data_IF_125941768400
#
_entry.id   IF_125941768400
#
_cell.length_a   1.000
_cell.length_b   1.000
_cell.length_c   1.000
_cell.angle_alpha   90.00
_cell.angle_beta   90.00
_cell.angle_gamma   90.00
#
_symmetry.space_group_name_H-M   'P 1'
#
loop_
_entity.id
_entity.type
_entity.pdbx_description
1 polymer ?
#
# COMPACT_ATOMS: atom_id res chain seq x y z
N UNK A 1 -4.30 4.35 -22.09
CA UNK A 1 -4.20 3.63 -21.42
C UNK A 1 -3.07 4.18 -20.61
N UNK A 2 -3.25 4.94 -19.00
CA UNK A 2 -2.32 5.61 -18.64
C UNK A 2 -1.37 4.81 -17.77
N UNK A 3 -0.29 4.25 -18.34
CA UNK A 3 0.63 4.14 -17.31
C UNK A 3 0.93 4.74 -15.97
N UNK A 4 0.95 4.50 -15.12
CA UNK A 4 1.28 5.91 -13.42
C UNK A 4 2.72 5.74 -14.02
N UNK A 5 3.32 6.86 -13.71
CA UNK A 5 4.80 6.89 -13.75
C UNK A 5 5.37 6.67 -12.33
N UNK A 6 4.57 6.29 -11.18
CA UNK A 6 4.93 5.64 -10.59
C UNK A 6 5.12 4.05 -11.18
N UNK A 7 6.38 3.47 -10.73
CA UNK A 7 6.67 2.30 -10.56
C UNK A 7 6.62 1.54 -9.14
N UNK A 8 4.78 1.56 -8.97
CA UNK A 8 4.67 0.94 -8.15
C UNK A 8 5.84 -0.42 -7.81
N UNK A 9 5.94 -1.01 -7.02
CA UNK A 9 6.68 -2.55 -6.51
C UNK A 9 5.17 -3.14 -6.46
N UNK A 10 4.45 -3.75 -7.29
CA UNK A 10 3.61 -5.40 -6.27
C UNK A 10 3.94 -6.14 -5.91
N UNK A 11 3.88 -6.07 -4.32
CA UNK A 11 3.78 -7.53 -3.44
C UNK A 11 2.63 -8.02 -3.20
N UNK A 12 2.74 -9.33 -3.90
CA UNK A 12 1.49 -10.61 -3.79
C UNK A 12 1.40 -11.14 -2.89
N UNK A 13 2.86 -11.17 -1.55
CA UNK A 13 2.81 -11.69 -0.48
C UNK A 13 3.66 -11.21 0.49
N UNK A 14 3.27 -11.54 1.39
CA UNK A 14 4.34 -10.54 2.97
C UNK A 14 5.25 -11.21 2.94
N UNK A 15 6.53 -12.24 1.97
CA UNK A 15 7.77 -12.22 1.79
C UNK A 15 8.24 -11.43 0.83
N UNK A 16 7.84 -11.08 -0.67
CA UNK A 16 7.84 -10.03 -1.35
C UNK A 16 7.79 -8.51 -1.06
N UNK A 17 6.56 -8.50 -0.11
CA UNK A 17 6.52 -7.00 0.77
C UNK A 17 8.28 -7.10 1.42
N UNK A 18 8.57 -7.56 2.16
CA UNK A 18 9.59 -7.94 2.84
C UNK A 18 10.99 -7.24 2.02
N UNK A 19 11.10 -8.11 0.59
CA UNK A 19 12.00 -7.83 -0.31
C UNK A 19 11.87 -6.66 -1.17
N UNK A 20 10.46 -6.06 -1.52
CA UNK A 20 10.13 -4.79 -2.06
C UNK A 20 10.76 -3.63 -0.82
N UNK A 21 10.48 -3.84 0.16
CA UNK A 21 10.78 -2.95 1.46
C UNK A 21 12.19 -2.71 1.31
N UNK A 22 13.06 -3.96 1.43
CA UNK A 22 14.56 -3.53 1.54
C UNK A 22 14.93 -2.71 0.03
N UNK A 23 14.67 -3.24 -1.45
CA UNK A 23 14.82 -2.51 -2.27
C UNK A 23 14.33 -1.23 -2.39
N UNK A 24 13.03 -0.86 -1.87
CA UNK A 24 12.78 0.39 -1.93
C UNK A 24 13.86 1.11 -1.19
N UNK A 25 14.18 0.76 -0.17
CA UNK A 25 15.25 1.55 1.09
C UNK A 25 16.84 1.95 -0.09
N UNK A 26 17.18 0.49 -0.31
CA UNK A 26 18.23 0.75 -1.07
C UNK A 26 18.41 1.68 -3.11
N UNK A 27 17.30 1.66 -3.31
CA UNK A 27 16.92 2.68 -4.46
C UNK A 27 16.76 4.16 -3.67
N UNK A 28 16.43 3.75 -2.60
CA UNK A 28 16.16 5.54 -2.18
C UNK A 28 16.54 5.53 -0.55
N UNK A 29 18.01 5.86 -0.31
CA UNK A 29 18.15 5.69 0.77
C UNK A 29 18.17 6.61 2.00
N UNK A 30 17.60 7.98 1.20
CA UNK A 30 17.78 9.43 2.28
C UNK A 30 15.94 9.49 2.40
N UNK A 31 15.11 8.11 1.95
CA UNK A 31 13.14 8.12 2.25
C UNK A 31 13.32 7.87 3.40
N UNK A 32 12.68 8.65 4.80
CA UNK A 32 12.72 8.21 6.09
C UNK A 32 11.81 6.97 5.98
N UNK A 33 10.32 7.12 5.59
CA UNK A 33 9.61 5.98 5.17
C UNK A 33 9.35 5.29 3.81
N UNK A 34 8.72 4.15 3.64
CA UNK A 34 8.11 3.80 2.78
C UNK A 34 6.70 3.95 2.97
N UNK A 35 5.82 3.52 1.85
CA UNK A 35 4.44 3.47 1.81
C UNK A 35 3.61 2.33 1.05
N UNK A 36 2.68 1.63 2.01
CA UNK A 36 2.47 0.66 1.48
C UNK A 36 1.33 0.39 1.37
N UNK A 37 0.55 0.54 0.33
CA UNK A 37 -1.27 0.63 -0.08
C UNK A 37 -1.79 -0.67 -0.55
N UNK A 38 -2.44 -1.03 0.40
CA UNK A 38 -3.20 -2.49 0.53
C UNK A 38 -4.63 -2.20 -0.46
N UNK A 39 -5.25 -2.88 -1.63
CA UNK A 39 -6.02 -2.61 -2.41
C UNK A 39 -6.63 -3.77 -2.84
N UNK A 40 -8.29 -3.81 -2.53
CA UNK A 40 -8.38 -5.21 -3.37
C UNK A 40 -8.23 -4.98 -4.91
N UNK A 41 -7.67 -6.44 -5.23
CA UNK A 41 -7.18 -6.89 -6.52
C UNK A 41 -8.38 -6.49 -7.32
N UNK A 42 -7.73 -6.07 -8.67
CA UNK A 42 -8.24 -5.57 -10.10
C UNK A 42 -9.15 -6.86 -10.46
N UNK A 43 -10.19 -6.95 -11.00
CA UNK A 43 -11.10 -8.48 -12.04
C UNK A 43 -10.39 -8.36 -13.27
N UNK A 44 -9.58 -9.49 -13.77
CA UNK A 44 -8.49 -9.93 -14.40
C UNK A 44 -9.25 -9.40 -16.31
N UNK A 45 -10.71 -9.56 -15.86
CA UNK A 45 -11.43 -9.44 -17.33
C UNK A 45 -12.26 -7.88 -17.60
N UNK A 46 -12.30 -7.31 -16.62
CA UNK A 46 -12.52 -6.12 -16.68
C UNK A 46 -11.41 -4.64 -15.96
N UNK A 47 -10.17 -5.36 -15.69
CA UNK A 47 -9.67 -4.69 -14.88
C UNK A 47 -9.87 -3.55 -13.39
N UNK A 48 -11.38 -3.93 -13.01
CA UNK A 48 -12.08 -2.77 -12.24
C UNK A 48 -11.93 -3.47 -10.49
N UNK A 49 -11.47 -2.37 -9.75
CA UNK A 49 -11.66 -3.24 -8.19
C UNK A 49 -12.45 -3.70 -7.87
N UNK A 50 -13.01 -4.90 -7.67
CA UNK A 50 -14.19 -5.01 -6.54
C UNK A 50 -14.60 -4.49 -5.86
N UNK A 51 -14.22 -3.20 -5.06
CA UNK A 51 -14.02 -2.65 -3.68
C UNK A 51 -14.32 -0.44 -4.08
N UNK A 52 -15.21 -0.92 -3.96
CA UNK A 52 -15.61 0.47 -4.21
C UNK A 52 -14.53 1.79 -3.48
N UNK A 53 -14.39 1.61 -2.55
CA UNK A 53 -13.48 2.25 -1.72
C UNK A 53 -12.33 2.55 -1.94
N UNK A 54 -11.79 1.30 -2.58
CA UNK A 54 -10.43 1.09 -3.63
C UNK A 54 -10.37 2.10 -4.82
N UNK A 55 -11.46 1.90 -5.72
CA UNK A 55 -11.64 3.22 -6.84
C UNK A 55 -11.59 4.20 -6.61
N UNK A 56 -12.37 4.78 -5.54
CA UNK A 56 -12.05 6.20 -5.12
C UNK A 56 -10.84 6.67 -4.69
N UNK A 57 -10.11 5.82 -3.49
CA UNK A 57 -9.11 6.24 -2.81
C UNK A 57 -7.54 6.18 -4.12
N UNK A 58 -7.64 4.79 -5.59
CA UNK A 58 -6.91 4.80 -6.23
C UNK A 58 -6.10 5.77 -6.84
N UNK A 59 -6.87 7.19 -7.29
CA UNK A 59 -6.18 8.21 -8.29
C UNK A 59 -5.61 8.81 -7.25
N UNK A 60 -6.23 8.89 -5.70
CA UNK A 60 -5.73 9.67 -4.62
C UNK A 60 -4.82 9.34 -4.62
N UNK A 61 -4.10 8.15 -3.89
CA UNK A 61 -3.21 7.75 -3.40
C UNK A 61 -1.62 8.13 -4.86
N UNK A 62 -1.98 7.18 -5.60
CA UNK A 62 -1.45 7.72 -7.01
C UNK A 62 -0.99 9.00 -7.53
N UNK A 63 -1.78 9.99 -7.35
CA UNK A 63 -1.39 11.12 -7.91
C UNK A 63 -0.63 11.80 -6.54
N UNK A 64 -0.77 11.38 -5.20
CA UNK A 64 0.14 11.85 -4.42
C UNK A 64 1.59 11.54 -4.50
N UNK A 65 1.92 10.49 -4.81
CA UNK A 65 2.88 9.50 -4.92
C UNK A 65 3.17 9.92 -5.97
N UNK A 66 2.87 10.08 -7.30
CA UNK A 66 3.28 10.86 -8.28
C UNK A 66 4.23 12.17 -7.92
N UNK A 67 3.70 12.66 -7.48
CA UNK A 67 4.08 14.04 -6.79
C UNK A 67 5.25 14.33 -6.02
N UNK A 68 5.59 12.78 -5.47
CA UNK A 68 6.81 12.51 -4.46
C UNK A 68 7.31 11.72 -4.59
N UNK A 69 8.35 11.59 -6.00
CA UNK A 69 8.79 10.59 -6.45
C UNK A 69 10.21 9.26 -5.65
N UNK A 70 10.49 10.33 -4.17
CA UNK A 70 11.57 10.15 -3.87
C UNK A 70 10.89 9.04 -2.47
N UNK A 71 9.95 9.62 -2.50
CA UNK A 71 9.21 8.40 -1.34
C UNK A 71 8.45 7.02 -2.12
N UNK A 72 9.32 6.08 -1.56
CA UNK A 72 8.89 4.22 -2.05
C UNK A 72 6.85 4.42 -1.95
N UNK A 73 6.37 3.72 -3.06
CA UNK A 73 5.09 3.55 -2.46
C UNK A 73 5.03 2.02 -2.96
N UNK A 74 4.33 1.28 -2.39
CA UNK A 74 4.58 -0.50 -3.15
C UNK A 74 3.05 -0.82 -2.61
N UNK A 75 2.36 -1.51 -3.78
CA UNK A 75 1.40 -2.04 -3.68
C UNK A 75 1.22 -3.18 -3.49
N UNK A 76 -0.46 -4.08 -2.95
CA UNK A 76 -0.12 -5.30 -1.99
C UNK A 76 -1.52 -5.30 -2.86
N UNK A 77 -2.20 -5.89 -3.89
CA UNK A 77 -3.38 -6.59 -4.12
C UNK A 77 -4.24 -7.64 -3.04
N UNK A 78 -4.82 -7.25 -2.68
CA UNK A 78 -5.44 -8.27 -1.06
C UNK A 78 -5.46 -9.52 -1.96
N UNK A 79 -6.11 -9.71 -2.84
CA UNK A 79 -6.93 -10.57 -4.14
C UNK A 79 -7.74 -10.44 -4.01
N UNK A 80 -8.64 -11.20 -4.13
CA UNK A 80 -10.75 -11.47 -4.82
C UNK A 80 -11.48 -11.29 -3.63
N UNK A 81 -12.79 -10.89 -3.65
CA UNK A 81 -13.26 -10.64 -2.67
C UNK A 81 -13.78 -12.01 -1.36
N UNK A 82 -13.42 -13.11 -2.42
CA UNK A 82 -13.98 -14.04 -1.70
C UNK A 82 -12.66 -14.45 -0.71
N UNK A 83 -11.69 -14.49 -1.27
CA UNK A 83 -10.13 -14.83 -0.53
C UNK A 83 -9.59 -13.89 0.62
N UNK A 84 -10.36 -12.33 0.27
CA UNK A 84 -10.23 -11.38 0.98
C UNK A 84 -10.99 -11.64 2.72
N UNK A 85 -12.17 -12.25 2.52
CA UNK A 85 -12.96 -12.22 3.43
C UNK A 85 -12.51 -13.74 4.64
N UNK A 86 -11.84 -14.07 3.91
CA UNK A 86 -11.17 -15.17 5.15
C UNK A 86 -10.15 -14.72 6.08
N UNK A 87 -10.28 -15.46 7.37
CA UNK A 87 -9.15 -14.76 8.34
C UNK A 87 -7.87 -15.59 7.73
N UNK A 88 -7.58 -16.34 6.97
CA UNK A 88 -6.52 -17.11 6.66
C UNK A 88 -6.14 -16.34 5.14
N UNK A 89 -6.70 -15.31 4.89
CA UNK A 89 -5.86 -14.13 4.09
C UNK A 89 -4.74 -13.89 4.55
N UNK A 90 -3.51 -13.72 3.93
CA UNK A 90 -1.64 -13.63 4.55
C UNK A 90 -1.85 -12.54 4.61
N UNK A 91 -2.78 -11.60 4.48
CA UNK A 91 -2.38 -9.91 4.69
C UNK A 91 -2.92 -9.68 5.68
N UNK A 92 -4.54 -10.30 6.33
CA UNK A 92 -5.08 -10.37 7.48
C UNK A 92 -3.93 -11.12 8.72
N UNK A 93 -3.48 -12.19 8.26
CA UNK A 93 -2.89 -12.98 9.40
C UNK A 93 -1.37 -12.57 9.35
N UNK A 94 -1.01 -11.55 8.55
CA UNK A 94 0.60 -11.56 8.78
C UNK A 94 0.79 -10.14 9.85
N UNK A 95 1.45 -10.35 10.88
CA UNK A 95 1.72 -9.55 12.21
C UNK A 95 2.19 -8.24 11.66
N UNK A 96 2.81 -8.26 11.05
CA UNK A 96 3.53 -6.63 10.26
C UNK A 96 2.29 -5.66 9.56
N UNK A 97 1.52 -6.25 9.16
CA UNK A 97 0.46 -5.37 7.71
C UNK A 97 -0.89 -5.83 9.02
N UNK A 98 -1.59 -6.79 9.54
CA UNK A 98 -2.96 -6.80 9.84
C UNK A 98 -4.04 -5.95 9.30
N UNK A 99 -4.07 -6.29 8.14
CA UNK A 99 -5.17 -5.74 7.63
C UNK A 99 -6.35 -5.73 7.79
N UNK A 100 -6.86 -4.53 8.37
CA UNK A 100 -8.56 -4.59 8.78
C UNK A 100 -9.53 -4.54 7.20
N UNK A 101 -9.39 -3.76 6.87
CA UNK A 101 -9.98 -3.44 5.45
C UNK A 101 -8.95 -2.87 4.57
N UNK A 102 -9.96 -2.97 2.98
CA UNK A 102 -9.21 -2.11 2.19
C UNK A 102 -9.93 -1.27 1.94
N UNK A 103 -9.46 -0.25 0.96
CA UNK A 103 -8.45 0.20 1.05
C UNK A 103 -7.74 0.66 2.40
N UNK A 104 -5.97 0.52 2.65
CA UNK A 104 -5.39 0.87 3.68
C UNK A 104 -3.69 1.29 3.19
N UNK A 105 -3.47 2.34 3.70
CA UNK A 105 -2.16 2.97 3.37
C UNK A 105 -1.27 3.10 4.84
N UNK A 106 -0.61 1.95 4.81
CA UNK A 106 0.61 2.13 5.66
C UNK A 106 1.58 2.71 5.74
N UNK A 107 2.07 4.12 6.45
CA UNK A 107 3.11 4.02 6.58
C UNK A 107 4.71 3.62 8.00
N UNK A 108 5.89 3.26 6.68
CA UNK A 108 6.44 1.99 7.11
C UNK A 108 7.92 2.49 7.54
N UNK A 109 8.18 3.01 8.51
CA UNK A 109 9.66 3.28 8.92
C UNK A 109 10.66 2.65 8.69
N UNK A 110 11.56 3.22 7.92
CA UNK A 110 12.89 2.81 7.50
C UNK A 110 13.74 2.40 8.40
N UNK A 111 14.14 2.73 10.02
CA UNK A 111 14.34 2.42 10.97
C UNK A 111 13.73 1.03 11.32
N UNK A 112 12.72 1.22 11.46
CA UNK A 112 12.36 -0.55 11.52
C UNK A 112 12.84 -1.60 10.57
N UNK A 113 13.29 -1.42 9.62
CA UNK A 113 13.56 -2.23 8.85
C UNK A 113 12.28 -2.76 8.15
N UNK A 114 12.69 -4.48 7.40
CA UNK A 114 11.71 -4.75 6.33
C UNK A 114 10.65 -5.84 7.19
N UNK A 115 11.33 -6.32 8.26
CA UNK A 115 10.54 -7.54 8.88
C UNK A 115 10.14 -6.61 10.24
N UNK A 116 9.78 -5.90 10.17
CA UNK A 116 9.06 -5.19 12.06
C UNK A 116 7.79 -5.24 11.61
N UNK A 117 7.20 -5.43 12.73
CA UNK A 117 5.70 -6.10 13.07
C UNK A 117 5.05 -5.17 13.83
N UNK A 118 3.82 -4.63 13.31
CA UNK A 118 2.68 -4.03 13.71
C UNK A 118 3.11 -2.46 13.41
N UNK A 119 2.19 -1.93 12.57
CA UNK A 119 2.41 -0.80 12.82
C UNK A 119 1.01 0.49 13.57
N UNK A 120 0.76 0.76 14.05
CA UNK A 120 -0.24 2.26 14.30
C UNK A 120 -0.11 3.38 13.51
N UNK A 121 0.48 3.66 12.40
CA UNK A 121 0.33 4.97 11.73
C UNK A 121 -0.09 4.63 10.07
N UNK A 122 -1.44 4.29 10.41
CA UNK A 122 -2.19 4.28 9.02
C UNK A 122 -3.51 4.92 8.08
N UNK A 123 -3.34 5.46 7.34
CA UNK A 123 -4.87 5.60 6.90
C UNK A 123 -5.63 4.90 6.44
N UNK A 124 -7.24 4.76 6.20
CA UNK A 124 -7.74 3.57 5.92
C UNK A 124 -9.15 3.67 5.58
N UNK A 125 -9.33 3.41 4.89
CA UNK A 125 -10.92 3.70 4.13
C UNK A 125 -11.15 5.11 3.76
N UNK A 126 -12.19 5.65 4.27
CA UNK A 126 -12.43 7.16 4.30
C UNK A 126 -11.42 8.05 4.86
N UNK A 127 -10.25 7.77 4.98
CA UNK A 127 -9.41 8.56 5.83
C UNK A 127 -8.14 8.90 4.88
N UNK A 128 -8.20 8.01 3.31
CA UNK A 128 -7.43 8.46 2.54
C UNK A 128 -8.07 9.27 1.49
N UNK A 129 -7.81 10.23 1.90
CA UNK A 129 -7.92 11.95 1.30
C UNK A 129 -6.78 12.57 0.79
N UNK A 130 -6.28 13.56 -0.42
CA UNK A 130 -5.24 13.94 -0.67
C UNK A 130 -4.94 15.15 0.53
N UNK A 131 -5.74 15.58 1.62
CA UNK A 131 -5.18 16.48 2.67
C UNK A 131 -4.67 15.85 3.47
N UNK A 132 -5.41 14.41 3.86
CA UNK A 132 -4.78 13.59 5.11
C UNK A 132 -3.43 13.13 4.31
N UNK A 133 -2.79 12.80 2.91
CA UNK A 133 -1.88 12.11 2.43
C UNK A 133 -1.11 13.02 2.14
N UNK A 134 -1.31 14.24 2.00
CA UNK A 134 -0.23 15.50 2.33
C UNK A 134 0.20 15.62 3.55
N UNK A 135 -0.61 16.12 4.29
CA UNK A 135 -0.26 16.22 5.80
C UNK A 135 0.64 15.02 6.57
N UNK A 136 0.25 13.67 6.20
CA UNK A 136 1.14 12.61 6.61
C UNK A 136 2.03 13.03 6.07
N UNK A 137 2.93 13.11 4.66
CA UNK A 137 3.98 13.21 3.90
C UNK A 137 4.83 14.26 4.26
N UNK A 138 4.09 15.46 4.83
CA UNK A 138 5.08 16.26 5.54
C UNK A 138 5.31 16.24 7.03
N UNK A 139 4.84 15.57 7.66
CA UNK A 139 5.46 14.75 9.30
C UNK A 139 6.60 14.61 9.16
#
# INVERSE_FOLDING_TARGET
MLASPVAAVIAVTPGILRTALAAAWETRPAAPYAYVYLVASRDPATGVSWCPDCQASDPVVHAAFAAQPSLPLIEVPVGDRATWRTTANAWRADPAVHAASVPTLIRWPREAGPEAVAYADRLVEDQITPEAIAAWIAS
#
